data_IF_136848504785
#
_entry.id   IF_136848504785
#
_cell.length_a   1.000
_cell.length_b   1.000
_cell.length_c   1.000
_cell.angle_alpha   90.00
_cell.angle_beta   90.00
_cell.angle_gamma   90.00
#
_symmetry.space_group_name_H-M   'P 1'
#
loop_
_entity.id
_entity.type
_entity.pdbx_description
1 polymer ?
#
# COMPACT_ATOMS: atom_id res chain seq x y z
N UNK A 1 -30.91 -23.10 -74.56
CA UNK A 1 -30.28 -22.75 -73.62
C UNK A 1 -31.69 -23.11 -72.44
N UNK A 2 -32.11 -24.01 -71.30
CA UNK A 2 -33.15 -23.32 -70.10
C UNK A 2 -32.52 -23.66 -68.95
N UNK A 3 -31.81 -22.78 -68.04
CA UNK A 3 -31.38 -23.02 -66.68
C UNK A 3 -32.38 -23.21 -65.93
N UNK A 4 -32.26 -24.48 -65.27
CA UNK A 4 -33.59 -24.90 -64.55
C UNK A 4 -32.70 -25.26 -62.96
N UNK A 5 -32.64 -24.73 -62.12
CA UNK A 5 -32.25 -24.98 -60.93
C UNK A 5 -32.31 -23.38 -59.82
N UNK A 6 -32.51 -23.89 -58.58
CA UNK A 6 -33.28 -23.93 -57.20
C UNK A 6 -34.41 -23.15 -57.03
N UNK A 7 -35.21 -24.04 -56.29
CA UNK A 7 -35.87 -23.40 -55.33
C UNK A 7 -36.10 -24.72 -53.70
N UNK A 8 -35.31 -24.81 -53.31
CA UNK A 8 -35.29 -25.38 -51.64
C UNK A 8 -36.16 -24.56 -50.87
N UNK A 9 -37.80 -25.22 -50.87
CA UNK A 9 -38.37 -23.88 -50.07
C UNK A 9 -37.59 -24.41 -48.53
N UNK A 10 -37.18 -23.01 -48.12
CA UNK A 10 -36.59 -22.57 -46.68
C UNK A 10 -38.03 -22.58 -46.39
N UNK A 11 -38.16 -23.50 -45.10
CA UNK A 11 -39.41 -23.33 -44.41
C UNK A 11 -38.49 -22.71 -43.13
N UNK A 12 -38.74 -21.29 -43.43
CA UNK A 12 -38.24 -20.11 -41.95
C UNK A 12 -39.35 -20.70 -41.29
N UNK A 13 -38.49 -20.81 -40.04
CA UNK A 13 -39.35 -21.32 -38.36
C UNK A 13 -39.78 -20.28 -37.98
N UNK A 14 -40.55 -19.79 -37.89
CA UNK A 14 -41.89 -18.68 -37.63
C UNK A 14 -42.22 -18.45 -36.23
N UNK A 15 -41.12 -18.21 -35.03
CA UNK A 15 -40.97 -18.20 -33.47
C UNK A 15 -39.39 -18.23 -33.28
N UNK A 16 -38.66 -17.76 -33.28
CA UNK A 16 -36.97 -17.56 -33.07
C UNK A 16 -37.15 -17.18 -31.17
N UNK A 17 -38.57 -16.82 -30.82
CA UNK A 17 -38.61 -16.18 -29.63
C UNK A 17 -40.07 -16.96 -29.05
N UNK A 18 -40.02 -17.41 -27.50
CA UNK A 18 -41.23 -17.48 -27.01
C UNK A 18 -41.10 -16.64 -25.96
N UNK A 19 -42.14 -15.61 -25.80
CA UNK A 19 -41.95 -14.62 -24.81
C UNK A 19 -42.72 -15.80 -23.92
N UNK A 20 -43.61 -16.49 -23.58
CA UNK A 20 -43.89 -17.04 -22.06
C UNK A 20 -42.25 -17.65 -21.77
N UNK A 21 -41.03 -17.95 -22.52
CA UNK A 21 -40.15 -18.41 -21.76
C UNK A 21 -39.31 -16.85 -21.40
N UNK A 22 -39.24 -16.33 -22.34
CA UNK A 22 -38.16 -15.19 -21.90
C UNK A 22 -39.28 -14.31 -20.75
N UNK A 23 -39.94 -14.21 -20.59
CA UNK A 23 -40.76 -13.98 -18.90
C UNK A 23 -40.56 -15.25 -17.90
N UNK A 24 -40.55 -16.41 -17.85
CA UNK A 24 -39.86 -17.28 -16.83
C UNK A 24 -38.27 -17.18 -16.90
N UNK A 25 -37.72 -16.78 -17.69
CA UNK A 25 -36.19 -16.82 -17.74
C UNK A 25 -36.17 -15.19 -17.03
N UNK A 26 -36.47 -14.38 -16.92
CA UNK A 26 -36.44 -13.08 -16.61
C UNK A 26 -37.34 -13.10 -14.92
N UNK A 27 -37.51 -13.72 -14.58
CA UNK A 27 -38.69 -14.08 -13.31
C UNK A 27 -37.28 -14.70 -12.21
N UNK A 28 -36.64 -15.96 -13.04
CA UNK A 28 -35.99 -16.80 -12.50
C UNK A 28 -34.38 -15.93 -12.27
N UNK A 29 -34.17 -14.98 -13.24
CA UNK A 29 -32.60 -13.97 -13.31
C UNK A 29 -33.08 -13.26 -11.91
N UNK A 30 -34.88 -12.40 -11.29
CA UNK A 30 -34.99 -11.36 -10.34
C UNK A 30 -34.52 -12.84 -9.20
N UNK A 31 -35.18 -13.89 -9.32
CA UNK A 31 -35.22 -14.51 -7.64
C UNK A 31 -33.60 -14.97 -7.47
N UNK A 32 -33.13 -15.25 -8.68
CA UNK A 32 -31.59 -15.60 -8.20
C UNK A 32 -30.49 -14.21 -8.13
N UNK A 33 -31.09 -13.29 -8.84
CA UNK A 33 -30.71 -12.03 -7.97
C UNK A 33 -30.54 -11.77 -6.57
N UNK A 34 -32.10 -11.59 -6.01
CA UNK A 34 -32.43 -11.89 -4.96
C UNK A 34 -31.73 -12.69 -4.01
N UNK A 35 -31.85 -13.92 -4.46
CA UNK A 35 -31.19 -14.85 -3.11
C UNK A 35 -29.52 -14.56 -2.85
N UNK A 36 -28.71 -14.05 -4.21
CA UNK A 36 -27.54 -13.94 -3.86
C UNK A 36 -26.91 -12.43 -3.30
N UNK A 37 -28.38 -11.85 -3.10
CA UNK A 37 -28.05 -10.43 -2.03
C UNK A 37 -28.21 -10.62 -0.85
N UNK A 38 -29.04 -11.63 -0.93
CA UNK A 38 -29.63 -11.93 0.60
C UNK A 38 -28.13 -13.02 0.98
N UNK A 39 -27.73 -13.77 0.65
CA UNK A 39 -26.80 -14.78 0.94
C UNK A 39 -25.54 -13.69 1.07
N UNK A 40 -25.13 -13.74 -0.16
CA UNK A 40 -23.68 -11.61 0.24
C UNK A 40 -24.09 -11.03 1.83
N UNK A 41 -25.76 -10.44 1.87
CA UNK A 41 -25.94 -9.76 2.99
C UNK A 41 -25.47 -10.82 4.55
N UNK A 42 -26.32 -11.92 5.10
CA UNK A 42 -26.18 -12.62 5.64
C UNK A 42 -24.57 -13.07 5.82
N UNK A 43 -23.74 -13.32 4.87
CA UNK A 43 -22.17 -13.80 4.39
C UNK A 43 -21.56 -12.30 5.20
N UNK A 44 -21.86 -11.15 4.83
CA UNK A 44 -21.40 -10.14 5.16
C UNK A 44 -21.75 -9.40 7.14
N UNK A 45 -22.87 -9.84 7.42
CA UNK A 45 -23.25 -9.65 8.67
C UNK A 45 -22.87 -11.13 9.42
N UNK A 46 -22.08 -11.87 9.00
CA UNK A 46 -21.93 -13.30 9.56
C UNK A 46 -20.11 -13.12 9.85
N UNK A 47 -19.70 -12.23 8.75
CA UNK A 47 -18.26 -11.94 8.74
C UNK A 47 -18.15 -10.44 10.04
N UNK A 48 -19.00 -10.09 10.18
CA UNK A 48 -19.10 -8.54 10.55
C UNK A 48 -19.10 -9.17 12.25
N UNK A 49 -19.76 -10.16 12.42
CA UNK A 49 -20.04 -11.13 13.68
C UNK A 49 -18.77 -11.90 14.36
N UNK A 50 -17.97 -12.00 13.33
CA UNK A 50 -16.66 -12.64 13.38
C UNK A 50 -15.48 -11.68 13.11
N UNK A 51 -15.49 -10.76 12.61
CA UNK A 51 -14.31 -9.47 12.62
C UNK A 51 -14.54 -8.27 13.81
N UNK A 52 -16.11 -8.54 14.52
CA UNK A 52 -16.29 -7.47 15.40
C UNK A 52 -15.11 -7.58 16.89
N UNK A 53 -14.15 -8.59 17.15
CA UNK A 53 -13.74 -8.30 17.62
C UNK A 53 -12.29 -7.76 17.56
N UNK A 54 -11.85 -7.50 16.60
CA UNK A 54 -11.10 -6.02 16.24
C UNK A 54 -11.60 -4.92 16.38
N UNK A 55 -11.73 -3.98 17.66
CA UNK A 55 -12.00 -2.34 17.40
C UNK A 55 -10.93 -2.19 16.21
N UNK A 56 -11.58 -1.01 15.33
CA UNK A 56 -10.58 -0.26 14.61
C UNK A 56 -9.56 0.19 15.28
N UNK A 57 -8.01 0.39 15.40
CA UNK A 57 -7.49 0.81 15.76
C UNK A 57 -7.66 2.79 15.91
N UNK A 58 -7.60 3.16 16.97
CA UNK A 58 -8.21 4.47 17.23
C UNK A 58 -7.16 5.53 15.84
N UNK A 59 -5.80 4.90 15.86
CA UNK A 59 -5.18 5.50 14.68
C UNK A 59 -5.85 5.38 13.30
N UNK A 60 -6.59 4.36 12.52
CA UNK A 60 -7.26 3.81 11.54
C UNK A 60 -8.90 4.59 11.75
N UNK A 61 -9.21 5.22 12.85
CA UNK A 61 -10.30 6.00 13.16
C UNK A 61 -9.62 7.50 13.07
N UNK A 62 -8.93 7.84 13.42
CA UNK A 62 -8.17 9.12 13.60
C UNK A 62 -7.72 9.90 11.68
N UNK A 63 -7.14 8.74 11.37
CA UNK A 63 -7.04 9.19 9.84
C UNK A 63 -8.09 9.16 8.75
N UNK A 64 -9.27 8.08 9.30
CA UNK A 64 -10.44 8.48 8.67
C UNK A 64 -11.30 9.99 9.03
N UNK A 65 -10.81 10.39 9.80
CA UNK A 65 -11.23 11.56 10.15
C UNK A 65 -10.70 13.17 9.26
N UNK A 66 -9.03 12.73 9.44
CA UNK A 66 -8.22 13.62 8.53
C UNK A 66 -8.41 13.56 7.36
N UNK A 67 -9.25 12.25 6.58
CA UNK A 67 -9.62 12.33 5.42
C UNK A 67 -10.86 13.24 5.29
N UNK A 68 -11.69 12.88 5.64
CA UNK A 68 -12.63 13.57 5.81
C UNK A 68 -12.73 15.58 5.78
N UNK A 69 -11.27 16.08 6.58
CA UNK A 69 -11.28 17.09 6.43
C UNK A 69 -10.59 17.93 5.54
N UNK A 70 -9.30 17.05 4.77
CA UNK A 70 -8.65 17.53 3.81
C UNK A 70 -9.15 17.23 2.90
N UNK A 71 -10.11 16.36 2.41
CA UNK A 71 -10.99 16.22 1.07
C UNK A 71 -12.12 17.24 1.36
N UNK A 72 -12.60 17.83 2.39
CA UNK A 72 -13.07 19.47 1.83
C UNK A 72 -12.62 20.34 2.43
N UNK A 73 -10.94 20.42 2.85
CA UNK A 73 -9.77 22.12 2.59
C UNK A 73 -9.35 21.75 1.24
N UNK A 74 -9.54 21.22 0.59
CA UNK A 74 -9.18 20.85 -0.55
C UNK A 74 -10.62 21.68 -1.84
N UNK A 75 -11.40 21.00 -1.24
CA UNK A 75 -12.46 21.25 -2.34
C UNK A 75 -12.77 22.96 -1.97
N UNK A 76 -12.53 23.32 -0.60
CA UNK A 76 -12.70 24.62 -0.54
C UNK A 76 -11.46 25.83 -0.60
N UNK A 77 -10.30 25.13 -0.93
CA UNK A 77 -8.89 25.68 -1.64
C UNK A 77 -9.33 26.11 -3.02
N UNK A 78 -10.10 25.17 -3.80
CA UNK A 78 -9.91 25.05 -5.41
C UNK A 78 -11.10 25.97 -5.48
N UNK A 79 -12.17 26.48 -4.15
CA UNK A 79 -13.24 27.45 -4.76
C UNK A 79 -12.84 28.86 -4.73
N UNK A 80 -11.52 29.18 -4.17
CA UNK A 80 -11.35 30.53 -4.34
C UNK A 80 -10.56 30.74 -5.40
N UNK A 81 -11.15 31.70 -6.52
CA UNK A 81 -10.48 32.37 -7.47
C UNK A 81 -10.21 33.31 -6.66
N UNK A 82 -8.44 33.83 -6.30
CA UNK A 82 -7.57 34.66 -6.48
C UNK A 82 -8.26 35.98 -7.85
N UNK A 83 -9.03 37.38 -7.16
CA UNK A 83 -9.53 38.16 -8.52
C UNK A 83 -7.54 39.12 -8.70
N UNK A 84 -8.28 39.01 -10.06
CA UNK A 84 -7.31 40.22 -10.66
C UNK A 84 -5.73 40.67 -11.11
N UNK A 85 -4.87 39.65 -10.90
CA UNK A 85 -4.03 39.79 -11.49
C UNK A 85 -3.71 39.30 -13.01
N UNK A 86 -3.82 40.09 -14.08
CA UNK A 86 -2.95 40.18 -14.97
C UNK A 86 -2.02 39.74 -15.26
N UNK A 87 -1.48 38.43 -15.34
CA UNK A 87 -0.40 37.77 -15.58
C UNK A 87 0.28 38.33 -17.06
N UNK A 88 1.64 38.95 -17.08
CA UNK A 88 2.36 39.19 -17.97
C UNK A 88 2.93 38.43 -18.64
N UNK A 89 2.74 38.01 -20.33
CA UNK A 89 2.96 36.86 -20.97
C UNK A 89 4.35 35.81 -20.85
N UNK A 90 5.59 36.51 -20.13
CA UNK A 90 6.30 35.85 -19.13
C UNK A 90 5.91 35.15 -18.30
N UNK A 91 5.23 35.27 -18.04
CA UNK A 91 4.74 35.48 -16.12
C UNK A 91 3.67 33.72 -16.43
N UNK A 92 3.39 33.84 -17.76
CA UNK A 92 2.62 32.84 -18.59
C UNK A 92 2.80 31.82 -18.59
N UNK A 93 4.13 31.70 -19.52
CA UNK A 93 5.13 31.01 -19.69
C UNK A 93 5.55 30.38 -18.41
N UNK A 94 5.95 31.06 -17.12
CA UNK A 94 6.82 30.22 -16.03
C UNK A 94 5.21 29.22 -15.37
N UNK A 95 4.42 30.19 -15.49
CA UNK A 95 3.07 29.31 -14.66
C UNK A 95 3.10 27.94 -15.26
N UNK A 96 2.86 28.50 -16.69
CA UNK A 96 2.60 26.61 -17.53
C UNK A 96 3.69 25.69 -17.26
N UNK A 97 4.73 25.91 -17.18
CA UNK A 97 6.06 25.25 -17.24
C UNK A 97 6.18 24.32 -15.45
N UNK A 98 5.82 25.01 -14.51
CA UNK A 98 4.99 25.18 -13.06
C UNK A 98 3.96 24.25 -12.65
N UNK A 99 3.07 24.47 -13.97
CA UNK A 99 1.76 23.08 -13.65
C UNK A 99 2.03 21.78 -14.55
N UNK A 100 3.09 22.21 -15.83
CA UNK A 100 3.82 20.87 -16.47
C UNK A 100 4.52 19.98 -15.49
N UNK A 101 5.29 20.76 -14.24
CA UNK A 101 6.40 19.69 -13.54
C UNK A 101 4.85 19.54 -12.78
N UNK A 102 4.32 19.74 -12.14
CA UNK A 102 3.08 19.74 -11.33
C UNK A 102 2.72 18.44 -11.27
N UNK A 103 2.41 18.24 -12.60
CA UNK A 103 1.68 17.39 -13.40
C UNK A 103 2.39 15.89 -13.66
N UNK A 104 3.95 16.08 -13.77
CA UNK A 104 4.63 15.56 -14.07
C UNK A 104 5.21 14.46 -13.10
N UNK A 105 5.61 15.06 -11.88
CA UNK A 105 5.92 13.92 -10.83
C UNK A 105 4.27 13.54 -10.31
N UNK A 106 4.20 12.34 -9.77
CA UNK A 106 3.22 12.07 -9.12
C UNK A 106 3.32 12.27 -7.51
N UNK A 107 1.82 12.79 -7.18
CA UNK A 107 2.05 13.45 -5.96
C UNK A 107 2.44 12.25 -4.86
N UNK A 108 3.51 12.98 -4.18
CA UNK A 108 3.69 12.04 -2.30
C UNK A 108 2.06 11.57 -1.79
N UNK A 109 1.76 10.33 -1.93
CA UNK A 109 0.85 9.71 -1.67
C UNK A 109 0.92 8.55 -0.71
N UNK A 110 0.36 8.63 0.45
CA UNK A 110 0.78 8.05 1.69
C UNK A 110 0.17 6.28 1.20
N UNK A 111 0.97 5.88 1.13
CA UNK A 111 0.79 3.83 1.16
C UNK A 111 -0.59 3.73 2.11
N UNK A 112 -1.25 3.11 1.81
CA UNK A 112 -2.75 2.58 1.68
C UNK A 112 -2.71 1.48 3.32
N UNK A 113 -1.27 0.75 2.72
CA UNK A 113 -1.54 -0.47 3.28
C UNK A 113 -0.59 -1.34 4.54
N UNK A 114 0.99 0.05 4.59
CA UNK A 114 1.49 0.01 5.78
C UNK A 114 1.49 -0.83 6.85
N UNK A 115 0.64 -0.91 7.63
CA UNK A 115 0.21 -1.68 8.51
C UNK A 115 -0.38 -3.47 8.60
N UNK A 116 -1.10 -3.58 7.41
CA UNK A 116 -1.02 -5.02 6.79
C UNK A 116 0.64 -5.77 6.43
N UNK A 117 1.25 -4.48 5.80
CA UNK A 117 2.90 -4.98 5.43
C UNK A 117 3.18 -4.88 6.54
N UNK A 118 3.68 -4.48 7.30
CA UNK A 118 4.12 -4.37 9.04
C UNK A 118 3.58 -5.70 9.96
N UNK A 119 2.31 -6.03 9.74
CA UNK A 119 2.02 -7.42 10.11
C UNK A 119 2.66 -8.49 9.72
N UNK A 120 2.71 -8.72 8.13
CA UNK A 120 3.11 -9.75 7.42
C UNK A 120 4.58 -10.20 7.75
N UNK A 121 5.37 -8.59 7.74
CA UNK A 121 6.78 -8.78 7.97
C UNK A 121 7.06 -9.06 9.62
N UNK A 122 6.35 -8.70 10.19
CA UNK A 122 6.62 -9.05 11.87
C UNK A 122 5.97 -10.20 11.66
N UNK A 123 5.20 -11.28 11.42
CA UNK A 123 4.96 -12.77 11.46
C UNK A 123 5.70 -13.64 10.95
N UNK A 124 6.56 -13.13 9.71
CA UNK A 124 7.76 -13.81 9.05
C UNK A 124 8.95 -13.69 9.84
N UNK A 125 9.16 -12.51 10.74
CA UNK A 125 9.85 -12.23 11.53
C UNK A 125 10.10 -13.28 12.68
N UNK A 126 8.35 -13.30 13.34
CA UNK A 126 8.86 -14.19 14.46
C UNK A 126 8.63 -15.85 13.91
N UNK A 127 8.67 -16.41 13.30
CA UNK A 127 8.96 -17.44 12.83
C UNK A 127 10.12 -17.71 12.57
N UNK A 128 10.78 -17.11 12.36
CA UNK A 128 11.97 -17.40 11.86
C UNK A 128 13.05 -17.50 13.20
N UNK A 129 12.98 -16.30 14.19
CA UNK A 129 13.75 -16.36 15.20
C UNK A 129 13.18 -17.27 16.78
N UNK A 130 11.81 -18.44 16.18
CA UNK A 130 11.15 -19.08 17.27
C UNK A 130 11.25 -19.90 16.67
N UNK A 131 11.88 -20.52 15.31
CA UNK A 131 12.26 -22.02 14.62
C UNK A 131 13.35 -22.33 15.17
N UNK A 132 13.41 -23.42 15.87
CA UNK A 132 14.84 -24.76 16.20
C UNK A 132 15.01 -25.22 15.09
N UNK A 133 16.61 -25.44 14.76
CA UNK A 133 17.01 -26.76 13.87
C UNK A 133 17.98 -26.11 13.60
N UNK A 134 18.92 -26.80 12.67
CA UNK A 134 20.05 -26.91 11.81
C UNK A 134 19.87 -26.02 10.27
N UNK A 135 20.73 -25.07 9.96
CA UNK A 135 20.25 -24.60 9.01
C UNK A 135 21.34 -25.25 7.74
N UNK A 136 20.96 -25.12 6.44
CA UNK A 136 21.82 -26.07 5.79
C UNK A 136 23.38 -25.79 5.04
N UNK A 137 23.97 -24.12 5.82
CA UNK A 137 24.60 -23.90 6.40
C UNK A 137 25.83 -24.02 6.83
N UNK A 138 25.11 -25.28 7.73
CA UNK A 138 25.63 -26.36 9.42
C UNK A 138 25.62 -24.74 10.29
N UNK A 139 24.60 -24.24 10.53
CA UNK A 139 24.74 -23.18 11.88
C UNK A 139 23.39 -23.91 12.42
N UNK A 140 23.47 -23.98 14.14
CA UNK A 140 22.64 -24.68 14.79
C UNK A 140 21.32 -23.00 15.26
N UNK A 141 20.34 -22.90 14.90
CA UNK A 141 19.18 -21.92 15.32
C UNK A 141 18.66 -22.33 16.58
N UNK A 142 18.58 -21.62 17.39
CA UNK A 142 18.23 -21.60 18.93
C UNK A 142 17.28 -20.95 19.26
N UNK A 143 15.87 -20.73 19.47
CA UNK A 143 15.31 -19.89 20.36
C UNK A 143 15.59 -19.21 21.56
N UNK A 144 15.78 -17.86 21.51
CA UNK A 144 16.13 -17.05 22.69
C UNK A 144 16.07 -17.57 24.34
N UNK A 145 14.68 -17.72 24.20
CA UNK A 145 14.29 -18.56 25.79
C UNK A 145 15.05 -19.66 25.36
N UNK A 146 15.24 -20.65 24.81
CA UNK A 146 15.96 -21.84 25.11
C UNK A 146 17.15 -21.76 25.26
N UNK A 147 18.10 -20.46 24.37
CA UNK A 147 19.16 -20.26 24.92
C UNK A 147 19.74 -20.32 25.98
N UNK A 148 18.82 -19.56 26.22
CA UNK A 148 18.89 -18.24 27.92
C UNK A 148 18.96 -19.97 28.89
N UNK A 149 17.74 -20.48 28.56
CA UNK A 149 17.48 -21.90 30.09
C UNK A 149 18.84 -22.53 29.55
N UNK A 150 19.10 -22.91 28.27
CA UNK A 150 20.54 -23.96 28.23
C UNK A 150 21.39 -23.10 28.71
N UNK A 151 21.68 -21.71 29.12
CA UNK A 151 22.79 -21.26 28.95
C UNK A 151 22.42 -21.09 31.08
N UNK A 152 21.58 -21.01 31.04
CA UNK A 152 21.37 -21.16 32.85
C UNK A 152 21.94 -22.26 33.74
N UNK A 153 21.30 -23.52 32.30
CA UNK A 153 21.65 -24.88 33.19
C UNK A 153 23.16 -25.74 32.81
N UNK A 154 23.86 -24.86 32.16
CA UNK A 154 24.88 -25.46 31.65
C UNK A 154 26.02 -24.18 32.30
N UNK A 155 25.55 -22.99 32.87
CA UNK A 155 26.68 -22.13 33.42
C UNK A 155 27.23 -21.49 31.85
N UNK A 156 27.77 -20.19 32.59
CA UNK A 156 28.97 -19.36 31.23
C UNK A 156 29.95 -20.27 31.74
N UNK A 157 30.63 -20.34 30.28
CA UNK A 157 32.09 -20.64 30.09
C UNK A 157 33.26 -19.79 31.10
N UNK A 158 34.08 -20.70 31.54
CA UNK A 158 34.90 -19.42 32.32
C UNK A 158 35.99 -18.62 31.18
N UNK A 159 35.71 -17.33 31.54
CA UNK A 159 36.38 -16.76 30.51
C UNK A 159 37.60 -16.83 31.37
N UNK A 160 37.96 -17.18 30.41
CA UNK A 160 39.95 -17.20 30.59
C UNK A 160 40.25 -15.90 29.50
N UNK A 161 40.68 -14.74 29.55
CA UNK A 161 41.34 -14.08 28.96
C UNK A 161 41.33 -12.59 29.98
N UNK A 162 42.14 -11.54 29.86
CA UNK A 162 42.26 -10.30 30.33
C UNK A 162 40.90 -9.83 29.03
N UNK A 163 40.08 -9.11 30.29
CA UNK A 163 38.90 -8.06 29.47
C UNK A 163 39.77 -6.75 29.19
N UNK A 164 39.31 -6.84 28.12
CA UNK A 164 40.20 -5.29 27.15
C UNK A 164 38.63 -4.54 26.52
N UNK A 165 38.45 -3.72 27.61
CA UNK A 165 37.47 -2.40 27.10
C UNK A 165 37.43 -2.15 25.85
N UNK A 166 36.56 -2.24 24.85
CA UNK A 166 36.65 -1.63 23.66
C UNK A 166 36.12 0.12 23.81
N UNK A 167 37.29 0.82 23.15
CA UNK A 167 37.11 2.39 23.72
C UNK A 167 36.38 2.77 22.64
N UNK A 168 35.10 2.65 22.73
CA UNK A 168 34.45 3.37 21.62
C UNK A 168 33.66 4.38 21.87
N UNK A 169 35.51 4.89 22.26
CA UNK A 169 34.96 7.00 21.89
C UNK A 169 34.97 7.14 20.83
N UNK A 170 34.16 8.13 20.25
CA UNK A 170 34.29 8.98 18.70
C UNK A 170 35.24 9.67 18.64
N UNK A 171 36.11 8.78 17.76
CA UNK A 171 37.43 9.69 17.40
C UNK A 171 36.84 10.64 16.26
N UNK A 172 36.61 12.06 16.88
CA UNK A 172 36.34 13.01 16.11
C UNK A 172 36.91 13.35 14.85
N UNK A 173 36.91 13.02 13.35
CA UNK A 173 37.33 12.96 12.47
C UNK A 173 37.61 14.56 12.53
N UNK A 174 39.03 15.33 12.37
CA UNK A 174 38.76 16.71 12.30
C UNK A 174 38.90 16.66 11.21
N UNK A 175 37.99 17.37 10.13
CA UNK A 175 38.20 17.68 8.35
C UNK A 175 38.82 18.99 9.01
N UNK A 176 40.19 19.08 8.34
CA UNK A 176 40.64 20.31 8.05
C UNK A 176 39.76 21.26 6.90
N UNK A 177 39.54 22.13 7.62
CA UNK A 177 39.12 23.45 6.87
C UNK A 177 39.85 23.88 5.56
N UNK A 178 39.78 23.97 4.55
CA UNK A 178 40.65 24.31 3.62
C UNK A 178 40.64 25.89 3.48
N UNK A 179 41.87 26.32 3.87
CA UNK A 179 42.50 27.72 4.14
C UNK A 179 42.32 28.46 2.72
N UNK A 180 41.26 29.31 3.00
CA UNK A 180 40.00 30.23 1.96
C UNK A 180 42.07 31.33 1.69
N UNK A 181 41.64 31.99 0.03
CA UNK A 181 42.59 32.53 -0.77
C UNK A 181 42.84 33.94 0.09
N UNK A 182 43.96 34.43 0.34
CA UNK A 182 44.45 35.33 0.28
C UNK A 182 43.71 36.86 0.55
N UNK A 183 44.01 37.26 1.54
CA UNK A 183 43.98 39.08 2.02
C UNK A 183 44.94 39.87 1.76
N UNK A 184 44.58 40.32 0.13
CA UNK A 184 45.08 40.97 -0.92
C UNK A 184 45.09 42.53 -0.10
N UNK A 185 46.60 42.58 -0.08
CA UNK A 185 46.79 44.01 0.31
C UNK A 185 46.29 45.16 -0.27
N UNK A 186 45.27 46.25 0.60
CA UNK A 186 45.56 47.80 0.31
C UNK A 186 46.52 48.80 0.93
N UNK A 187 47.25 49.16 0.82
CA UNK A 187 47.75 50.98 1.24
C UNK A 187 46.75 51.78 0.87
N UNK A 188 46.64 52.86 1.77
CA UNK A 188 46.89 53.98 2.07
C UNK A 188 47.03 54.65 3.58
#
# INVERSE_FOLDING_TARGET
MDNSQPKSGQQHEESDLSVGGVVKAAVMLVALGILTFIAAQGLMWGLAKYYADEPMSVVQQQERNERATSDKKAAAAAMQPEAGVQLTEAEKERVMEEMHVAHTFPQPRLQYDDASDMKAMLADEHDKLDSAGKGADGNIHIPIDQAIDALARQGLPPVTGTFTPVNTAPTSVVVPMPAGPGAGAKKQ
#
